data_IF_913555240222
#
_entry.id   IF_913555240222
#
_cell.length_a   1.000
_cell.length_b   1.000
_cell.length_c   1.000
_cell.angle_alpha   90.00
_cell.angle_beta   90.00
_cell.angle_gamma   90.00
#
_symmetry.space_group_name_H-M   'P 1'
#
loop_
_entity.id
_entity.type
_entity.pdbx_description
1 polymer ?
#
# COMPACT_ATOMS: atom_id res chain seq x y z
N UNK A 1 -31.91 -28.99 5.95
CA UNK A 1 -31.02 -28.97 4.97
C UNK A 1 -30.60 -27.03 5.43
N UNK A 2 -29.31 -27.04 4.97
CA UNK A 2 -28.77 -26.02 5.18
C UNK A 2 -28.75 -24.66 4.21
N UNK A 3 -29.29 -23.17 4.25
CA UNK A 3 -29.79 -22.20 3.32
C UNK A 3 -28.34 -21.93 3.50
N UNK A 4 -27.34 -22.32 2.84
CA UNK A 4 -26.05 -21.48 2.43
C UNK A 4 -26.37 -20.15 2.05
N UNK A 5 -26.46 -19.07 2.28
CA UNK A 5 -26.24 -17.84 1.71
C UNK A 5 -25.07 -17.79 1.81
N UNK A 6 -24.33 -17.54 0.05
CA UNK A 6 -23.34 -17.62 -0.11
C UNK A 6 -22.59 -16.29 0.15
N UNK A 7 -22.16 -16.68 1.38
CA UNK A 7 -21.19 -15.68 2.48
C UNK A 7 -19.86 -15.41 1.73
N UNK A 8 -19.50 -14.65 0.79
CA UNK A 8 -18.44 -14.23 -0.03
C UNK A 8 -17.10 -13.38 1.27
N UNK A 9 -16.42 -14.12 1.57
CA UNK A 9 -15.51 -13.24 2.17
C UNK A 9 -14.54 -12.39 1.19
N UNK A 10 -14.51 -11.15 1.18
CA UNK A 10 -13.99 -10.45 0.33
C UNK A 10 -12.71 -9.58 0.91
N UNK A 11 -11.90 -9.33 0.36
CA UNK A 11 -10.57 -8.13 1.01
C UNK A 11 -11.19 -7.00 1.20
N UNK A 12 -10.69 -5.95 1.95
CA UNK A 12 -10.60 -4.79 2.30
C UNK A 12 -10.79 -4.00 1.10
N UNK A 13 -9.85 -4.52 0.41
CA UNK A 13 -10.11 -3.39 -1.05
C UNK A 13 -11.20 -3.80 -1.90
N UNK A 14 -11.32 -5.21 -2.04
CA UNK A 14 -12.77 -5.04 -2.96
C UNK A 14 -13.87 -4.57 -2.33
N UNK A 15 -13.98 -4.49 -1.06
CA UNK A 15 -14.98 -4.33 -0.13
C UNK A 15 -15.60 -2.64 -0.39
N UNK A 16 -14.30 -2.50 0.05
CA UNK A 16 -13.97 -0.26 -0.59
C UNK A 16 -14.54 -0.32 -1.89
N UNK A 17 -13.92 -0.76 -2.95
CA UNK A 17 -14.71 -0.39 -4.03
C UNK A 17 -15.87 -0.96 -4.62
N UNK A 18 -16.53 -2.01 -3.97
CA UNK A 18 -17.59 -2.49 -5.07
C UNK A 18 -18.73 -2.14 -4.22
N UNK A 19 -18.66 -1.60 -2.61
CA UNK A 19 -19.50 -1.39 -1.88
C UNK A 19 -19.96 0.53 -1.76
N UNK A 20 -19.08 0.70 -2.44
CA UNK A 20 -18.46 2.33 -1.30
C UNK A 20 -18.65 2.09 0.20
N UNK A 21 -18.33 1.48 0.38
CA UNK A 21 -18.89 0.89 1.75
C UNK A 21 -18.24 1.37 3.39
N UNK A 22 -17.97 2.58 2.71
CA UNK A 22 -17.92 3.40 4.28
C UNK A 22 -18.73 4.89 4.00
N UNK A 23 -19.58 4.41 5.08
CA UNK A 23 -20.86 5.71 4.54
C UNK A 23 -20.81 6.65 5.62
N UNK A 24 -19.53 6.39 6.60
CA UNK A 24 -19.71 7.40 7.54
C UNK A 24 -18.24 7.19 8.17
N UNK A 25 -17.95 8.35 8.89
CA UNK A 25 -16.21 7.74 9.95
C UNK A 25 -16.08 6.88 11.03
N UNK A 26 -17.82 6.86 11.50
CA UNK A 26 -18.13 5.47 12.34
C UNK A 26 -17.78 4.47 11.83
N UNK A 27 -18.14 4.03 10.54
CA UNK A 27 -17.74 2.91 9.45
C UNK A 27 -16.56 2.51 9.96
N UNK A 28 -15.39 3.89 9.45
CA UNK A 28 -13.91 3.50 9.53
C UNK A 28 -13.22 3.28 10.37
N UNK A 29 -13.53 3.84 11.66
CA UNK A 29 -13.55 3.94 13.04
C UNK A 29 -13.96 1.84 13.91
N UNK A 30 -14.75 2.06 13.20
CA UNK A 30 -15.47 0.52 13.46
C UNK A 30 -14.37 -0.52 12.80
N UNK A 31 -14.26 -0.14 11.34
CA UNK A 31 -13.37 -1.15 10.75
C UNK A 31 -12.10 -1.58 11.51
N UNK A 32 -11.28 -0.18 11.59
CA UNK A 32 -10.22 -0.02 12.47
C UNK A 32 -9.82 -0.44 13.59
N UNK A 33 -11.09 -0.48 14.19
CA UNK A 33 -11.03 -1.14 15.77
C UNK A 33 -11.27 -2.67 16.04
N UNK A 34 -11.59 -3.19 14.34
CA UNK A 34 -11.90 -4.80 14.30
C UNK A 34 -10.53 -5.27 13.74
N UNK A 35 -10.00 -4.40 12.96
CA UNK A 35 -8.49 -4.89 12.34
C UNK A 35 -7.57 -5.02 13.62
N UNK A 36 -7.28 -3.40 14.63
CA UNK A 36 -6.33 -3.97 15.37
C UNK A 36 -7.20 -5.13 16.46
N UNK A 37 -8.11 -5.78 16.60
CA UNK A 37 -8.62 -6.52 17.58
C UNK A 37 -8.02 -7.73 17.17
N UNK A 38 -8.01 -7.77 16.15
CA UNK A 38 -7.54 -9.06 15.90
C UNK A 38 -6.13 -9.17 15.39
N UNK A 39 -5.55 -8.03 15.31
CA UNK A 39 -4.03 -7.94 15.36
C UNK A 39 -3.02 -7.78 16.82
N UNK A 40 -4.18 -7.03 17.83
CA UNK A 40 -3.72 -7.66 19.46
C UNK A 40 -4.15 -8.88 19.71
N UNK A 41 -4.62 -9.63 19.22
CA UNK A 41 -5.08 -10.91 19.58
C UNK A 41 -3.57 -11.90 19.20
N UNK A 42 -3.20 -11.59 18.08
CA UNK A 42 -2.41 -12.13 17.38
C UNK A 42 -0.60 -11.62 17.88
N UNK A 43 -0.53 -10.31 18.35
CA UNK A 43 0.55 -9.82 19.24
C UNK A 43 0.43 -10.52 20.58
N UNK A 44 -0.48 -10.83 21.26
CA UNK A 44 -0.94 -11.55 22.66
C UNK A 44 -0.08 -12.74 22.83
N UNK A 45 -0.06 -13.71 21.56
CA UNK A 45 -0.01 -14.99 21.39
C UNK A 45 1.59 -14.43 21.06
N UNK A 46 2.09 -13.34 20.88
CA UNK A 46 3.72 -13.63 20.39
C UNK A 46 4.04 -13.78 19.12
N UNK A 47 2.83 -13.93 18.07
CA UNK A 47 3.33 -14.18 16.69
C UNK A 47 3.09 -12.57 15.78
N UNK A 48 4.35 -12.44 15.40
CA UNK A 48 3.98 -11.49 13.90
C UNK A 48 3.57 -11.92 13.25
N UNK A 49 2.60 -10.65 12.39
CA UNK A 49 1.71 -10.97 11.27
C UNK A 49 2.62 -11.05 10.19
N UNK A 50 3.33 -10.23 9.62
CA UNK A 50 4.90 -10.10 8.89
C UNK A 50 4.09 -9.75 7.49
N UNK A 51 3.29 -9.59 7.33
CA UNK A 51 2.48 -9.55 5.93
C UNK A 51 0.95 -8.66 5.69
N UNK A 52 0.74 -7.83 6.47
CA UNK A 52 -0.61 -7.11 6.64
C UNK A 52 -0.77 -6.15 5.56
N UNK A 53 -1.61 -6.15 4.89
CA UNK A 53 -1.93 -5.11 4.35
C UNK A 53 -3.74 -5.23 3.64
N UNK A 54 -4.64 -4.65 2.99
CA UNK A 54 -6.04 -4.71 2.65
C UNK A 54 -6.52 -5.75 2.07
N UNK A 55 -5.15 -6.90 1.28
CA UNK A 55 -5.98 -8.16 0.54
C UNK A 55 -6.00 -9.10 1.55
N UNK A 56 -4.80 -9.24 2.92
CA UNK A 56 -5.24 -9.71 4.19
C UNK A 56 -5.86 -9.68 4.97
N UNK A 57 -7.14 -8.93 4.83
CA UNK A 57 -8.08 -8.46 5.47
C UNK A 57 -9.43 -8.73 5.14
N UNK A 58 -10.06 -9.23 5.81
CA UNK A 58 -11.09 -10.08 4.84
C UNK A 58 -12.40 -9.36 5.47
N UNK A 59 -13.56 -8.74 4.87
CA UNK A 59 -14.55 -7.93 5.04
C UNK A 59 -16.07 -8.77 4.46
N UNK A 60 -16.55 -9.97 5.89
CA UNK A 60 -17.74 -10.51 5.92
C UNK A 60 -19.13 -9.64 5.93
N UNK A 61 -19.54 -9.33 4.92
CA UNK A 61 -21.17 -8.40 4.97
C UNK A 61 -22.08 -9.30 5.18
N UNK A 62 -22.85 -9.32 6.70
CA UNK A 62 -23.86 -9.73 6.92
C UNK A 62 -25.28 -8.91 7.06
N UNK A 63 -25.18 -7.91 5.75
CA UNK A 63 -26.53 -7.09 5.95
C UNK A 63 -26.64 -5.88 6.71
N UNK A 64 -26.54 -5.80 7.51
CA UNK A 64 -26.69 -4.48 8.75
C UNK A 64 -25.26 -4.43 9.10
N UNK A 65 -24.42 -5.43 9.28
CA UNK A 65 -22.87 -5.83 10.10
C UNK A 65 -21.80 -6.30 9.18
N UNK A 66 -20.73 -5.25 9.75
CA UNK A 66 -19.71 -5.93 8.77
C UNK A 66 -18.94 -7.31 9.67
N UNK A 67 -18.19 -7.93 9.65
CA UNK A 67 -17.23 -8.30 10.17
C UNK A 67 -15.56 -8.75 9.66
N UNK A 68 -14.51 -8.63 10.33
CA UNK A 68 -13.32 -7.93 10.08
C UNK A 68 -12.67 -8.96 10.08
N UNK A 69 -11.92 -9.85 9.32
CA UNK A 69 -10.63 -10.66 10.25
C UNK A 69 -9.40 -10.77 9.28
N UNK A 70 -8.34 -11.14 10.31
CA UNK A 70 -7.11 -11.10 9.28
C UNK A 70 -6.67 -12.55 9.50
N UNK A 71 -6.59 -12.49 7.76
CA UNK A 71 -6.26 -13.86 7.35
C UNK A 71 -4.55 -14.18 6.93
N UNK A 72 -4.19 -14.95 6.43
CA UNK A 72 -2.70 -15.41 6.42
C UNK A 72 -1.46 -15.19 7.44
N UNK A 73 -1.79 -15.05 8.80
CA UNK A 73 -0.87 -15.22 9.71
C UNK A 73 0.07 -16.07 9.27
N UNK A 74 1.08 -15.74 9.67
CA UNK A 74 2.42 -16.38 10.23
C UNK A 74 3.09 -17.44 8.75
N UNK A 75 2.82 -16.73 7.74
CA UNK A 75 2.76 -17.80 6.77
C UNK A 75 4.52 -17.21 6.02
N UNK A 76 5.21 -16.19 7.17
CA UNK A 76 6.69 -15.99 7.13
C UNK A 76 7.18 -16.31 8.14
N UNK A 77 7.28 -17.73 8.35
CA UNK A 77 7.68 -18.80 8.78
C UNK A 77 8.79 -20.19 8.97
N UNK A 78 7.66 -20.99 8.44
CA UNK A 78 8.32 -22.52 8.15
C UNK A 78 8.71 -22.91 7.06
N UNK A 79 7.38 -22.94 5.82
CA UNK A 79 7.87 -23.26 4.96
C UNK A 79 8.67 -22.19 3.89
N UNK A 80 8.93 -20.86 4.09
CA UNK A 80 9.86 -20.21 3.09
C UNK A 80 11.26 -20.05 3.79
N UNK A 81 11.45 -20.18 5.28
CA UNK A 81 12.76 -19.65 5.91
C UNK A 81 13.79 -20.98 5.41
N UNK A 82 13.35 -21.98 4.77
CA UNK A 82 14.54 -23.27 4.42
C UNK A 82 15.46 -23.31 3.22
N UNK A 83 14.99 -22.30 2.20
CA UNK A 83 15.91 -22.10 1.12
C UNK A 83 15.98 -20.88 0.51
N UNK A 84 15.51 -19.44 1.20
CA UNK A 84 16.40 -18.26 0.46
C UNK A 84 15.65 -16.87 1.89
N UNK A 85 17.30 -16.74 1.88
CA UNK A 85 17.12 -14.95 2.89
C UNK A 85 16.17 -14.47 2.04
N UNK A 86 14.89 -14.47 1.45
CA UNK A 86 14.55 -13.20 0.74
C UNK A 86 13.56 -12.40 1.88
N UNK A 87 13.25 -10.92 1.44
CA UNK A 87 12.21 -9.95 1.99
C UNK A 87 11.00 -10.49 0.86
N UNK A 88 9.54 -10.75 1.83
CA UNK A 88 8.56 -10.67 0.79
C UNK A 88 7.60 -9.97 1.37
N UNK A 89 6.60 -9.12 0.74
CA UNK A 89 5.26 -8.19 1.01
C UNK A 89 4.99 -7.38 0.27
N UNK A 90 3.98 -6.59 0.45
CA UNK A 90 3.61 -5.73 -0.33
C UNK A 90 4.27 -4.05 -0.15
N UNK A 91 4.66 -3.78 -1.08
CA UNK A 91 5.78 -2.78 -1.00
C UNK A 91 4.93 -1.57 0.35
N UNK A 92 4.25 -1.28 -0.34
CA UNK A 92 3.89 0.02 0.72
C UNK A 92 3.63 -0.19 1.99
N UNK A 93 3.41 -1.82 2.46
CA UNK A 93 3.24 -1.98 3.94
C UNK A 93 4.02 -2.61 4.38
N UNK A 94 5.49 -2.60 3.73
CA UNK A 94 6.69 -3.16 4.50
C UNK A 94 7.31 -2.44 4.99
N UNK A 95 7.43 -2.09 6.33
CA UNK A 95 8.03 -1.30 7.26
C UNK A 95 9.42 -0.67 6.78
N UNK A 96 10.32 0.08 6.71
CA UNK A 96 11.93 0.41 6.49
C UNK A 96 12.90 -0.31 7.33
N UNK A 97 12.83 -0.10 8.01
CA UNK A 97 13.92 -1.66 8.78
C UNK A 97 13.45 -3.33 8.68
N UNK A 98 12.44 -3.54 7.76
CA UNK A 98 11.96 -4.59 6.79
C UNK A 98 12.96 -4.54 5.39
N UNK A 99 12.70 -3.29 5.04
CA UNK A 99 13.47 -3.24 3.55
C UNK A 99 14.79 -2.87 3.64
N UNK A 100 15.52 -2.88 4.95
CA UNK A 100 16.73 -3.07 5.19
C UNK A 100 17.40 -4.36 5.94
N UNK A 101 16.71 -5.17 5.84
CA UNK A 101 16.84 -6.60 5.71
C UNK A 101 16.45 -7.17 7.54
N UNK A 102 15.73 -6.06 8.49
CA UNK A 102 15.79 -6.66 9.65
C UNK A 102 14.18 -7.80 9.89
N UNK A 103 14.30 -8.63 11.02
CA UNK A 103 12.81 -9.23 10.69
C UNK A 103 11.45 -8.86 11.08
N UNK A 104 11.02 -9.38 10.90
CA UNK A 104 8.94 -8.23 10.68
C UNK A 104 9.29 -8.89 12.55
N UNK A 105 7.96 -7.36 12.86
CA UNK A 105 8.30 -7.01 14.80
C UNK A 105 6.80 -6.58 14.47
N UNK A 106 6.48 -6.83 16.31
CA UNK A 106 5.13 -6.50 16.14
C UNK A 106 5.05 -5.08 16.06
N UNK A 107 6.08 -4.44 15.42
CA UNK A 107 6.21 -2.53 15.31
C UNK A 107 6.31 -2.83 13.86
N UNK A 108 6.74 -3.68 13.09
CA UNK A 108 6.63 -3.72 11.42
C UNK A 108 4.94 -3.90 10.93
N UNK A 109 4.29 -4.74 12.01
CA UNK A 109 2.85 -4.76 11.61
C UNK A 109 1.98 -3.64 12.04
N UNK A 110 2.30 -3.04 12.87
CA UNK A 110 1.71 -1.40 13.12
C UNK A 110 1.94 -0.25 12.00
N UNK A 111 3.50 -0.38 11.62
CA UNK A 111 3.67 0.42 10.26
C UNK A 111 2.58 -0.11 9.10
N UNK A 112 2.21 -1.73 9.02
CA UNK A 112 1.66 -2.14 7.98
C UNK A 112 0.19 -1.56 8.35
N UNK A 113 -0.29 -1.28 9.60
CA UNK A 113 -1.43 -1.14 10.06
C UNK A 113 -1.90 0.36 9.46
N UNK A 114 -0.83 1.10 9.99
CA UNK A 114 -0.86 2.66 9.45
C UNK A 114 -1.17 2.83 7.43
N UNK A 115 -0.50 2.30 7.22
CA UNK A 115 -0.71 1.82 5.45
C UNK A 115 -2.11 1.64 5.11
N UNK A 116 -2.70 0.89 6.04
CA UNK A 116 -4.14 0.25 6.00
C UNK A 116 -4.70 1.85 5.97
N UNK A 117 -4.71 2.41 7.33
CA UNK A 117 -5.64 3.84 7.41
C UNK A 117 -5.73 4.67 6.25
N UNK A 118 -3.98 4.40 5.65
CA UNK A 118 -3.55 5.78 4.53
C UNK A 118 -4.74 5.45 3.28
N UNK A 119 -4.40 4.29 3.17
CA UNK A 119 -5.27 3.30 1.62
C UNK A 119 -6.70 3.85 1.80
N UNK A 120 -7.57 3.33 3.09
CA UNK A 120 -8.77 3.97 3.33
C UNK A 120 -9.21 5.44 3.60
N UNK A 121 -8.60 5.88 3.61
CA UNK A 121 -9.05 7.65 3.00
C UNK A 121 -8.39 7.69 1.88
N UNK A 122 -7.39 7.56 1.28
CA UNK A 122 -7.44 7.41 -0.11
C UNK A 122 -8.48 6.81 -0.74
N UNK A 123 -8.77 5.86 -0.89
CA UNK A 123 -10.43 5.28 -1.27
C UNK A 123 -11.51 6.28 -1.15
N UNK A 124 -11.47 6.76 -0.21
CA UNK A 124 -12.94 7.54 0.05
C UNK A 124 -12.60 9.13 -0.71
N UNK A 125 -11.38 9.22 -1.05
CA UNK A 125 -11.48 10.75 -1.44
C UNK A 125 -10.46 11.36 -0.66
N UNK A 126 -9.73 11.37 0.06
CA UNK A 126 -9.12 11.97 1.35
C UNK A 126 -7.81 12.15 0.18
N UNK A 127 -6.43 13.08 0.37
CA UNK A 127 -5.48 13.05 -0.03
C UNK A 127 -4.24 13.31 0.97
N UNK A 128 -2.81 12.75 1.20
CA UNK A 128 -2.04 12.92 2.22
C UNK A 128 -1.61 14.13 2.37
N UNK A 129 -1.41 14.89 3.45
CA UNK A 129 -1.09 16.43 3.45
C UNK A 129 0.76 16.37 2.74
N UNK A 130 0.82 17.77 1.91
CA UNK A 130 2.09 17.93 1.87
C UNK A 130 3.38 17.73 2.45
N UNK A 131 4.49 17.09 2.30
CA UNK A 131 6.07 17.30 3.16
C UNK A 131 6.10 18.38 2.93
N UNK A 132 6.71 19.14 4.20
CA UNK A 132 7.13 20.62 3.86
C UNK A 132 8.30 21.17 3.55
N UNK A 133 8.70 21.75 2.27
CA UNK A 133 10.07 21.70 1.68
C UNK A 133 9.69 20.86 0.20
N UNK A 134 8.84 20.10 0.02
CA UNK A 134 8.57 19.64 -1.20
C UNK A 134 8.17 21.16 -2.00
N UNK A 135 8.92 20.75 -3.22
CA UNK A 135 8.42 21.66 -4.25
C UNK A 135 7.77 21.80 -4.90
N UNK A 136 6.99 22.80 -5.15
CA UNK A 136 5.00 23.41 -5.72
C UNK A 136 4.84 22.89 -6.98
N UNK A 137 5.64 22.50 -7.78
CA UNK A 137 5.89 21.80 -9.03
C UNK A 137 5.67 20.53 -8.61
N UNK A 138 6.61 19.61 -8.44
CA UNK A 138 5.91 18.37 -7.69
C UNK A 138 4.92 18.28 -6.83
N UNK A 139 4.49 18.60 -6.09
CA UNK A 139 3.06 18.75 -5.07
C UNK A 139 1.99 18.91 -6.43
N UNK A 140 1.92 19.70 -7.29
CA UNK A 140 0.62 19.96 -8.64
C UNK A 140 0.83 18.45 -9.52
N UNK A 141 1.69 18.51 -9.76
CA UNK A 141 1.86 17.14 -10.80
C UNK A 141 1.55 15.36 -10.17
N UNK A 142 1.96 15.27 -8.79
CA UNK A 142 1.06 14.98 -8.04
C UNK A 142 -0.39 14.73 -8.06
N UNK A 143 -0.80 15.61 -7.81
CA UNK A 143 -2.20 15.98 -7.61
C UNK A 143 -2.72 15.75 -8.70
N UNK A 144 -2.24 16.35 -9.74
CA UNK A 144 -2.60 15.93 -11.08
C UNK A 144 -3.13 14.41 -11.46
N UNK A 145 -1.96 13.82 -10.97
CA UNK A 145 -1.79 12.29 -11.32
C UNK A 145 -3.19 11.29 -10.56
N UNK A 146 -2.92 12.00 -9.41
CA UNK A 146 -3.96 11.00 -8.33
C UNK A 146 -5.62 11.82 -8.53
N UNK A 147 -6.27 12.41 -9.53
CA UNK A 147 -7.00 13.27 -9.75
C UNK A 147 -8.46 12.37 -9.94
N UNK A 148 -9.85 12.81 -8.99
CA UNK A 148 -10.97 12.12 -9.08
C UNK A 148 -11.23 11.45 -10.32
N UNK A 149 -11.53 12.28 -11.45
CA UNK A 149 -12.01 12.49 -12.34
C UNK A 149 -10.53 11.76 -13.34
N UNK A 150 -10.78 10.35 -13.96
CA UNK A 150 -9.94 9.83 -14.76
C UNK A 150 -9.45 10.73 -16.09
N UNK A 151 -10.67 11.13 -16.75
CA UNK A 151 -9.62 11.98 -17.36
C UNK A 151 -9.32 13.12 -17.58
N UNK A 152 -9.16 13.82 -16.67
CA UNK A 152 -8.17 15.06 -16.01
C UNK A 152 -7.05 14.76 -15.71
N UNK A 153 -6.35 13.36 -15.66
CA UNK A 153 -5.43 12.75 -15.46
C UNK A 153 -4.37 12.79 -16.50
N UNK A 154 -2.86 13.41 -16.55
CA UNK A 154 -1.84 13.42 -17.47
C UNK A 154 -1.75 12.04 -18.39
N UNK A 155 -1.73 12.47 -19.30
CA UNK A 155 -1.28 10.88 -19.86
C UNK A 155 0.73 11.25 -19.96
N UNK A 156 1.39 10.01 -19.82
CA UNK A 156 2.33 9.62 -19.80
C UNK A 156 3.27 10.47 -20.82
N UNK A 157 2.43 11.14 -21.78
CA UNK A 157 3.95 11.69 -22.82
C UNK A 157 3.68 12.82 -22.16
N UNK A 158 2.83 13.85 -21.78
CA UNK A 158 2.46 15.14 -20.84
C UNK A 158 3.56 15.54 -19.36
N UNK A 159 3.59 14.37 -18.90
CA UNK A 159 4.42 14.14 -17.50
C UNK A 159 5.91 13.98 -18.51
N UNK A 160 6.20 12.77 -18.93
CA UNK A 160 7.56 12.58 -19.97
C UNK A 160 8.13 14.12 -20.88
N UNK A 161 7.35 15.26 -21.29
CA UNK A 161 7.59 16.37 -21.15
C UNK A 161 8.13 17.23 -20.06
N UNK A 162 6.85 17.52 -19.71
CA UNK A 162 7.00 18.13 -18.54
C UNK A 162 8.22 17.89 -17.73
N UNK A 163 8.26 16.68 -17.04
CA UNK A 163 9.67 15.99 -16.10
C UNK A 163 11.00 16.61 -17.01
N UNK A 164 10.79 16.54 -18.51
CA UNK A 164 12.28 16.26 -19.11
C UNK A 164 12.62 17.66 -18.74
N UNK A 165 11.72 18.94 -18.78
CA UNK A 165 11.88 20.26 -18.14
C UNK A 165 12.37 20.55 -17.31
N UNK A 166 12.55 20.00 -16.45
CA UNK A 166 12.58 19.94 -15.11
C UNK A 166 14.25 18.98 -14.49
N UNK A 167 14.71 18.60 -15.56
CA UNK A 167 16.31 17.80 -15.42
C UNK A 167 17.30 19.06 -16.16
N UNK A 168 16.15 19.78 -16.76
CA UNK A 168 17.67 21.02 -17.38
C UNK A 168 18.10 21.99 -16.62
N UNK A 169 19.67 21.62 -16.35
CA UNK A 169 20.45 22.32 -15.29
C UNK A 169 20.32 23.46 -15.73
N UNK A 170 20.13 24.22 -16.70
CA UNK A 170 20.44 25.56 -16.75
C UNK A 170 18.80 26.05 -16.66
N UNK A 171 17.96 25.33 -16.18
CA UNK A 171 16.20 25.91 -15.98
C UNK A 171 15.39 25.45 -14.05
N UNK A 172 16.59 25.15 -13.78
CA UNK A 172 15.93 24.32 -12.42
C UNK A 172 16.86 24.77 -11.12
N UNK A 173 16.67 25.93 -10.64
CA UNK A 173 17.29 26.49 -9.47
C UNK A 173 17.04 25.54 -8.33
N UNK A 174 15.47 25.59 -8.60
CA UNK A 174 14.46 25.06 -7.58
C UNK A 174 14.61 23.54 -6.73
N UNK A 175 15.22 22.59 -8.02
CA UNK A 175 15.01 21.02 -7.58
C UNK A 175 16.38 20.61 -7.15
N UNK A 176 17.73 21.27 -7.53
CA UNK A 176 18.84 21.39 -7.17
C UNK A 176 19.13 20.87 -5.61
N UNK A 177 18.12 21.53 -4.40
CA UNK A 177 18.25 21.99 -3.62
C UNK A 177 17.91 20.61 -2.65
N UNK A 178 16.49 19.96 -2.92
CA UNK A 178 16.48 18.53 -2.83
C UNK A 178 17.42 17.56 -2.31
N UNK A 179 18.32 17.84 -1.12
CA UNK A 179 19.04 16.49 -0.49
C UNK A 179 17.89 15.66 0.03
N UNK A 180 18.22 14.43 -0.34
CA UNK A 180 17.22 13.89 0.36
C UNK A 180 18.22 13.16 1.60
N UNK A 181 18.13 13.65 2.66
CA UNK A 181 19.11 13.36 4.03
C UNK A 181 19.82 11.93 3.87
N UNK A 182 21.42 12.17 3.95
CA UNK A 182 22.33 11.35 3.23
C UNK A 182 22.08 9.86 3.94
N UNK A 183 20.89 8.99 4.42
CA UNK A 183 21.03 7.67 4.36
C UNK A 183 20.44 7.34 2.95
N UNK A 184 22.12 6.61 2.53
CA UNK A 184 22.16 5.77 1.64
C UNK A 184 20.66 5.04 2.25
N UNK A 185 19.86 4.74 1.36
CA UNK A 185 19.08 3.75 1.79
C UNK A 185 19.15 2.66 0.99
N UNK A 186 20.11 1.70 0.92
CA UNK A 186 20.61 0.54 0.62
C UNK A 186 19.30 -0.14 0.64
N UNK A 187 18.61 -0.53 -0.32
CA UNK A 187 17.46 -1.35 0.03
C UNK A 187 18.39 -2.90 -0.08
N UNK A 188 18.50 -3.75 0.76
CA UNK A 188 18.67 -5.19 1.12
C UNK A 188 18.59 -5.73 0.00
N UNK A 189 20.08 -6.12 -0.52
CA UNK A 189 20.27 -7.09 -1.52
C UNK A 189 19.43 -7.99 -1.83
N UNK A 190 18.06 -8.34 -0.66
CA UNK A 190 17.27 -9.89 -0.38
C UNK A 190 15.59 -9.07 -0.90
N UNK A 191 15.95 -7.95 -1.10
CA UNK A 191 14.35 -7.37 -1.23
C UNK A 191 14.39 -8.02 -3.03
N UNK A 192 13.54 -8.83 -3.38
CA UNK A 192 13.37 -9.12 -4.45
C UNK A 192 11.94 -8.44 -4.94
N UNK A 193 11.74 -7.17 -5.49
CA UNK A 193 10.49 -7.10 -6.17
C UNK A 193 10.41 -7.64 -7.54
N UNK A 194 10.48 -8.97 -8.18
CA UNK A 194 10.82 -9.46 -8.98
C UNK A 194 9.25 -9.31 -10.17
N UNK A 195 9.25 -7.78 -10.89
CA UNK A 195 8.75 -7.24 -11.93
C UNK A 195 8.68 -7.71 -12.97
N UNK A 196 8.14 -8.42 -14.18
CA UNK A 196 8.14 -9.14 -15.07
C UNK A 196 8.92 -7.85 -15.68
N UNK A 197 10.05 -8.35 -16.74
CA UNK A 197 10.74 -7.28 -17.43
C UNK A 197 9.71 -6.86 -18.88
N UNK A 198 9.08 -5.83 -19.23
CA UNK A 198 8.18 -5.59 -20.20
C UNK A 198 9.30 -5.04 -21.65
N UNK A 199 9.26 -5.82 -22.25
CA UNK A 199 10.67 -5.84 -23.29
C UNK A 199 9.96 -4.78 -24.30
N UNK A 200 10.07 -4.07 -24.73
CA UNK A 200 9.13 -3.17 -25.59
C UNK A 200 9.23 -3.30 -27.04
N UNK A 201 9.98 -3.96 -27.58
CA UNK A 201 9.90 -4.60 -28.81
C UNK A 201 8.61 -5.67 -28.65
N UNK A 202 8.08 -6.26 -27.97
CA UNK A 202 7.35 -7.56 -27.58
C UNK A 202 5.81 -6.95 -26.93
N UNK A 203 6.05 -5.13 -27.17
CA UNK A 203 4.75 -4.50 -26.89
C UNK A 203 3.23 -5.19 -27.68
N UNK A 204 3.57 -5.34 -29.01
CA UNK A 204 2.87 -5.74 -30.30
C UNK A 204 2.09 -6.75 -29.97
N UNK A 205 3.21 -8.17 -28.84
CA UNK A 205 2.24 -8.83 -28.58
C UNK A 205 1.50 -9.48 -27.66
N UNK A 206 0.88 -8.21 -27.20
CA UNK A 206 0.42 -8.20 -25.82
C UNK A 206 -1.44 -7.77 -26.38
N UNK A 207 -1.26 -7.42 -27.21
CA UNK A 207 -2.89 -7.07 -28.04
C UNK A 207 -3.11 -8.20 -28.68
#
# INVERSE_FOLDING_TARGET
>A
MINKSLINDISLYSYLEEFMGVRSWKDIIDMLRDILTGLHSIHKNDIVHGNLHGGNILVENEGDSINIRISDVGLHGSVYKKSSNRTYGVLPYVAPEILKGDPPTKASDIYSFGIIILAIEICIGIRPETIDGTPNAYIQQMARCWHPDPLKRPTALELYDLLGSWSDPNKSESFNKFVMTESRREIHPRANYTSRLLHFPDLNKLL
#
